data_IF_362614826625
#
_entry.id   IF_362614826625
#
_cell.length_a   1.000
_cell.length_b   1.000
_cell.length_c   1.000
_cell.angle_alpha   90.00
_cell.angle_beta   90.00
_cell.angle_gamma   90.00
#
_symmetry.space_group_name_H-M   'P 1'
#
loop_
_entity.id
_entity.type
_entity.pdbx_description
1 polymer ?
2 non-polymer ?
3 non-polymer ?
4 water ?
#
# COMPACT_ATOMS: atom_id res chain seq x y z
N UNK A 1 -6.67 1.56 24.23
CA UNK A 1 -5.73 0.39 24.27
C UNK A 1 -4.34 0.83 23.79
N UNK A 2 -3.46 -0.15 23.52
CA UNK A 2 -2.03 0.02 23.11
C UNK A 2 -1.87 -0.20 21.59
N UNK A 3 -0.76 0.30 21.04
CA UNK A 3 -0.29 0.01 19.65
C UNK A 3 0.87 -0.99 19.68
N UNK A 4 1.07 -1.68 18.55
CA UNK A 4 2.23 -2.56 18.26
C UNK A 4 3.02 -1.91 17.12
N UNK A 5 4.26 -1.49 17.36
CA UNK A 5 5.06 -0.70 16.39
C UNK A 5 6.14 -1.58 15.74
N UNK A 6 5.97 -1.86 14.45
CA UNK A 6 6.91 -2.64 13.60
C UNK A 6 7.59 -1.71 12.60
N UNK A 7 8.88 -1.89 12.28
CA UNK A 7 9.46 -1.19 11.12
C UNK A 7 8.69 -1.54 9.84
N UNK A 8 8.60 -0.58 8.93
CA UNK A 8 7.87 -0.69 7.63
C UNK A 8 8.53 -1.74 6.72
N UNK A 9 9.85 -1.89 6.79
CA UNK A 9 10.62 -2.77 5.88
C UNK A 9 11.94 -3.23 6.51
N UNK A 10 12.46 -4.35 6.00
CA UNK A 10 13.81 -4.88 6.29
C UNK A 10 14.25 -5.64 5.04
N UNK A 11 15.55 -5.81 4.88
CA UNK A 11 16.14 -6.56 3.76
C UNK A 11 17.45 -7.22 4.19
N UNK A 12 17.81 -8.28 3.48
CA UNK A 12 19.10 -8.98 3.60
C UNK A 12 19.28 -9.90 2.39
N UNK A 13 20.49 -10.41 2.22
CA UNK A 13 20.84 -11.35 1.12
C UNK A 13 20.50 -12.77 1.56
N UNK A 14 20.36 -13.72 0.60
CA UNK A 14 20.09 -15.12 0.95
C UNK A 14 21.16 -15.65 1.91
N UNK A 15 20.77 -16.51 2.86
CA UNK A 15 21.67 -17.15 3.84
C UNK A 15 21.88 -16.31 5.08
N UNK A 16 21.50 -15.04 5.10
CA UNK A 16 21.74 -14.18 6.29
C UNK A 16 20.60 -14.33 7.28
N UNK A 17 20.77 -13.72 8.45
CA UNK A 17 19.79 -13.61 9.56
C UNK A 17 19.21 -12.17 9.60
N UNK A 18 17.89 -12.05 9.73
CA UNK A 18 17.19 -10.73 9.83
C UNK A 18 16.23 -10.80 11.03
N UNK A 19 16.10 -9.68 11.76
CA UNK A 19 15.21 -9.53 12.93
C UNK A 19 14.20 -8.39 12.69
N UNK A 20 12.94 -8.65 13.00
CA UNK A 20 11.75 -7.74 12.89
C UNK A 20 11.25 -7.56 14.31
N UNK A 21 11.34 -6.33 14.80
CA UNK A 21 10.89 -5.90 16.15
C UNK A 21 9.40 -5.54 16.10
N UNK A 22 8.76 -5.58 17.25
CA UNK A 22 7.33 -5.32 17.46
C UNK A 22 7.20 -4.74 18.86
N UNK A 23 7.25 -3.41 18.98
CA UNK A 23 7.29 -2.69 20.28
C UNK A 23 5.87 -2.38 20.75
N UNK A 24 5.53 -2.75 21.98
CA UNK A 24 4.20 -2.48 22.57
C UNK A 24 4.21 -1.07 23.16
N UNK A 25 3.25 -0.23 22.79
CA UNK A 25 3.19 1.22 23.13
C UNK A 25 3.06 1.41 24.65
N UNK A 26 2.00 0.90 25.28
CA UNK A 26 1.77 0.94 26.75
C UNK A 26 1.56 -0.48 27.32
N UNK A 27 1.92 -0.65 28.59
CA UNK A 27 1.76 -1.91 29.32
C UNK A 27 2.94 -2.84 29.09
N UNK A 28 2.75 -4.14 29.38
CA UNK A 28 3.83 -5.16 29.47
C UNK A 28 3.70 -6.14 28.31
N UNK A 29 4.73 -6.24 27.48
CA UNK A 29 4.74 -7.17 26.32
C UNK A 29 4.41 -8.59 26.80
N UNK A 30 4.84 -8.98 28.01
CA UNK A 30 4.69 -10.37 28.52
C UNK A 30 3.29 -10.59 29.11
N UNK A 31 2.49 -9.54 29.27
CA UNK A 31 1.08 -9.63 29.77
C UNK A 31 0.25 -10.50 28.83
N UNK A 32 0.46 -10.35 27.52
CA UNK A 32 -0.34 -11.07 26.51
C UNK A 32 0.60 -11.67 25.46
N UNK A 33 0.21 -12.85 24.95
CA UNK A 33 0.92 -13.62 23.91
C UNK A 33 0.97 -12.83 22.60
N UNK A 34 2.04 -13.05 21.84
CA UNK A 34 2.27 -12.40 20.52
C UNK A 34 2.29 -13.50 19.47
N UNK A 35 1.57 -13.30 18.37
CA UNK A 35 1.56 -14.16 17.15
C UNK A 35 2.32 -13.40 16.05
N UNK A 36 2.92 -14.13 15.10
CA UNK A 36 3.50 -13.57 13.87
C UNK A 36 2.85 -14.24 12.66
N UNK A 37 2.40 -13.45 11.69
CA UNK A 37 1.84 -13.99 10.44
C UNK A 37 2.74 -13.53 9.27
N UNK A 38 2.94 -14.45 8.32
CA UNK A 38 3.64 -14.28 7.04
C UNK A 38 2.62 -14.18 5.91
N UNK A 39 2.66 -13.14 5.08
CA UNK A 39 1.96 -13.14 3.78
C UNK A 39 2.96 -12.97 2.63
N UNK A 40 3.23 -14.02 1.87
CA UNK A 40 3.94 -13.91 0.57
C UNK A 40 3.05 -13.17 -0.42
N UNK A 41 3.64 -12.38 -1.37
CA UNK A 41 2.84 -11.61 -2.31
C UNK A 41 1.98 -12.58 -3.13
N UNK A 42 0.71 -12.23 -3.37
CA UNK A 42 -0.29 -13.07 -4.05
C UNK A 42 -0.63 -14.36 -3.30
N UNK A 43 -0.43 -14.43 -1.96
CA UNK A 43 -0.71 -15.63 -1.12
C UNK A 43 -1.60 -15.28 0.08
N UNK A 44 -2.17 -16.34 0.65
CA UNK A 44 -2.89 -16.32 1.93
C UNK A 44 -1.87 -16.23 3.06
N UNK A 45 -2.21 -15.53 4.17
CA UNK A 45 -1.35 -15.55 5.34
C UNK A 45 -1.30 -16.97 5.94
N UNK A 46 -0.24 -17.21 6.69
CA UNK A 46 -0.01 -18.42 7.52
C UNK A 46 0.60 -17.93 8.83
N UNK A 47 0.35 -18.63 9.91
CA UNK A 47 1.03 -18.38 11.21
C UNK A 47 2.42 -19.01 11.14
N UNK A 48 3.46 -18.25 11.47
CA UNK A 48 4.84 -18.83 11.65
C UNK A 48 5.17 -18.93 13.15
N UNK A 49 4.65 -18.03 14.00
CA UNK A 49 4.82 -18.08 15.48
C UNK A 49 3.47 -17.83 16.17
N UNK A 50 3.21 -18.54 17.26
CA UNK A 50 2.12 -18.21 18.22
C UNK A 50 2.65 -18.30 19.65
N UNK A 51 1.97 -17.66 20.58
CA UNK A 51 2.30 -17.70 22.02
C UNK A 51 3.79 -17.40 22.17
N UNK A 52 4.28 -16.36 21.49
CA UNK A 52 5.59 -15.70 21.69
C UNK A 52 6.66 -16.47 20.91
N UNK A 53 6.68 -17.80 20.99
CA UNK A 53 7.82 -18.57 20.43
C UNK A 53 7.41 -19.97 19.96
N UNK A 54 6.12 -20.28 19.89
CA UNK A 54 5.67 -21.63 19.45
C UNK A 54 5.60 -21.63 17.93
N UNK A 55 6.18 -22.66 17.34
CA UNK A 55 6.26 -22.85 15.88
C UNK A 55 5.25 -23.92 15.53
N UNK A 56 4.23 -23.63 14.68
CA UNK A 56 3.32 -24.65 14.18
C UNK A 56 4.06 -25.67 13.31
N UNK A 57 3.53 -26.89 13.20
CA UNK A 57 4.17 -27.97 12.40
C UNK A 57 4.27 -27.50 10.94
N UNK A 58 5.36 -27.85 10.25
CA UNK A 58 5.62 -27.40 8.87
C UNK A 58 6.35 -26.07 8.78
N UNK A 59 6.59 -25.37 9.90
CA UNK A 59 7.32 -24.07 9.90
C UNK A 59 8.76 -24.30 10.36
N UNK A 60 9.75 -24.14 9.45
CA UNK A 60 11.13 -24.51 9.77
C UNK A 60 11.66 -23.72 10.97
N UNK A 61 12.60 -24.30 11.72
CA UNK A 61 13.14 -23.69 12.96
C UNK A 61 14.11 -22.55 12.63
N UNK A 62 14.20 -22.13 11.36
CA UNK A 62 14.85 -20.86 10.92
C UNK A 62 14.06 -19.69 11.51
N UNK A 63 12.74 -19.86 11.67
CA UNK A 63 11.87 -18.84 12.30
C UNK A 63 11.89 -19.03 13.81
N UNK A 64 12.17 -17.94 14.52
CA UNK A 64 12.27 -17.97 15.99
C UNK A 64 11.65 -16.69 16.58
N UNK A 65 10.73 -16.89 17.52
CA UNK A 65 10.10 -15.79 18.24
C UNK A 65 10.75 -15.62 19.60
N UNK A 66 10.81 -14.39 20.06
CA UNK A 66 11.42 -14.02 21.36
C UNK A 66 10.65 -12.82 21.89
N UNK A 67 10.82 -12.58 23.19
CA UNK A 67 10.27 -11.42 23.92
C UNK A 67 11.45 -10.77 24.62
N UNK A 68 11.52 -9.43 24.58
CA UNK A 68 12.48 -8.63 25.38
C UNK A 68 11.64 -7.71 26.27
N UNK A 69 11.61 -8.01 27.57
CA UNK A 69 10.83 -7.24 28.57
C UNK A 69 11.45 -5.85 28.77
N UNK A 70 12.79 -5.74 28.69
CA UNK A 70 13.56 -4.47 28.83
C UNK A 70 13.07 -3.44 27.81
N UNK A 71 12.91 -3.84 26.55
CA UNK A 71 12.47 -2.97 25.41
C UNK A 71 10.96 -3.06 25.21
N UNK A 72 10.28 -3.93 25.97
CA UNK A 72 8.81 -4.16 25.87
C UNK A 72 8.43 -4.55 24.43
N UNK A 73 9.15 -5.51 23.84
CA UNK A 73 9.05 -5.87 22.40
C UNK A 73 9.11 -7.39 22.21
N UNK A 74 8.40 -7.84 21.17
CA UNK A 74 8.52 -9.15 20.50
C UNK A 74 9.48 -9.00 19.32
N UNK A 75 10.14 -10.09 18.94
CA UNK A 75 10.95 -10.12 17.72
C UNK A 75 10.74 -11.47 17.03
N UNK A 76 10.70 -11.44 15.71
CA UNK A 76 10.78 -12.60 14.82
C UNK A 76 12.16 -12.57 14.16
N UNK A 77 12.94 -13.62 14.37
CA UNK A 77 14.30 -13.77 13.79
C UNK A 77 14.21 -14.88 12.76
N UNK A 78 14.68 -14.59 11.56
CA UNK A 78 14.73 -15.57 10.44
C UNK A 78 16.20 -15.71 10.03
N UNK A 79 16.77 -16.87 10.30
CA UNK A 79 18.16 -17.23 9.90
C UNK A 79 18.11 -18.00 8.57
N UNK A 80 19.23 -18.05 7.87
CA UNK A 80 19.37 -18.82 6.63
C UNK A 80 18.33 -18.37 5.62
N UNK A 81 18.22 -17.05 5.45
CA UNK A 81 17.18 -16.41 4.60
C UNK A 81 17.14 -17.07 3.21
N UNK A 82 15.95 -17.46 2.77
CA UNK A 82 15.67 -18.01 1.42
C UNK A 82 14.69 -17.08 0.69
N UNK A 83 14.63 -17.14 -0.64
CA UNK A 83 13.84 -16.22 -1.48
C UNK A 83 12.36 -16.32 -1.08
N UNK A 84 11.88 -17.52 -0.72
CA UNK A 84 10.44 -17.69 -0.38
C UNK A 84 10.11 -17.00 0.97
N UNK A 85 11.11 -16.60 1.77
CA UNK A 85 10.85 -15.80 3.02
C UNK A 85 10.44 -14.35 2.68
N UNK A 86 10.58 -13.92 1.42
CA UNK A 86 10.12 -12.57 1.00
C UNK A 86 8.61 -12.49 1.19
N UNK A 87 8.13 -11.55 2.02
CA UNK A 87 6.72 -11.50 2.47
C UNK A 87 6.50 -10.31 3.35
N UNK A 88 5.22 -10.06 3.68
CA UNK A 88 4.83 -9.16 4.78
C UNK A 88 4.68 -10.00 6.07
N UNK A 89 5.14 -9.42 7.18
CA UNK A 89 5.16 -10.03 8.53
C UNK A 89 4.40 -9.09 9.46
N UNK A 90 3.34 -9.60 10.08
CA UNK A 90 2.51 -8.87 11.07
C UNK A 90 2.62 -9.56 12.42
N UNK A 91 2.97 -8.80 13.48
CA UNK A 91 2.83 -9.23 14.90
C UNK A 91 1.44 -8.85 15.42
N UNK A 92 0.94 -9.54 16.44
CA UNK A 92 -0.46 -9.43 16.95
C UNK A 92 -0.53 -9.88 18.41
N UNK A 93 -1.19 -9.08 19.27
CA UNK A 93 -1.46 -9.42 20.71
C UNK A 93 -2.86 -8.94 21.11
N UNK A 94 -3.13 -8.80 22.43
CA UNK A 94 -4.45 -8.42 22.99
C UNK A 94 -4.31 -7.60 24.28
N UNK A 95 -5.39 -6.94 24.70
CA UNK A 95 -5.78 -6.58 26.05
C UNK A 95 -7.23 -6.73 26.04
N UNK A 96 -7.83 -7.77 26.68
CA UNK A 96 -9.29 -8.08 26.69
C UNK A 96 -9.66 -8.48 25.33
N UNK A 97 -10.93 -8.27 24.97
CA UNK A 97 -11.50 -8.56 23.62
C UNK A 97 -10.76 -7.75 22.55
N UNK A 98 -9.91 -6.80 22.96
CA UNK A 98 -9.10 -5.94 22.04
C UNK A 98 -7.91 -6.73 21.46
N UNK A 99 -8.11 -7.33 20.29
CA UNK A 99 -7.03 -7.78 19.36
C UNK A 99 -6.28 -6.54 18.86
N UNK A 100 -4.95 -6.58 18.85
CA UNK A 100 -4.11 -5.45 18.37
C UNK A 100 -3.10 -6.01 17.37
N UNK A 101 -3.11 -5.54 16.12
CA UNK A 101 -2.12 -5.87 15.06
C UNK A 101 -1.09 -4.75 14.91
N UNK A 102 0.16 -5.12 14.57
CA UNK A 102 1.17 -4.19 14.01
C UNK A 102 0.85 -3.83 12.57
N UNK A 103 1.47 -2.76 12.07
CA UNK A 103 1.26 -2.20 10.72
C UNK A 103 1.81 -3.12 9.63
N UNK A 104 2.66 -4.08 9.99
CA UNK A 104 3.31 -4.99 9.04
C UNK A 104 4.70 -4.51 8.66
N UNK A 105 5.59 -5.45 8.36
CA UNK A 105 6.99 -5.23 7.93
C UNK A 105 7.19 -6.02 6.64
N UNK A 106 7.46 -5.31 5.53
CA UNK A 106 7.87 -5.94 4.24
C UNK A 106 9.32 -6.40 4.34
N UNK A 107 9.56 -7.70 4.22
CA UNK A 107 10.91 -8.31 4.17
C UNK A 107 11.26 -8.60 2.71
N UNK A 108 12.28 -7.94 2.19
CA UNK A 108 12.90 -8.22 0.87
C UNK A 108 14.18 -9.03 1.07
N UNK A 109 14.25 -10.15 0.36
CA UNK A 109 15.48 -10.92 0.08
C UNK A 109 16.08 -10.32 -1.21
N UNK A 110 17.17 -9.57 -1.07
CA UNK A 110 17.75 -8.70 -2.13
C UNK A 110 17.98 -9.53 -3.38
N UNK A 111 17.28 -9.18 -4.48
CA UNK A 111 17.45 -9.78 -5.81
C UNK A 111 18.39 -8.93 -6.65
N UNK A 112 18.84 -7.80 -6.10
CA UNK A 112 19.62 -6.79 -6.83
C UNK A 112 20.17 -5.81 -5.80
N UNK A 113 21.08 -4.90 -6.19
CA UNK A 113 21.65 -3.92 -5.26
C UNK A 113 20.63 -2.92 -4.74
N UNK A 114 20.78 -2.50 -3.49
CA UNK A 114 19.95 -1.43 -2.89
C UNK A 114 20.17 -0.15 -3.70
N UNK A 115 19.13 0.67 -3.83
CA UNK A 115 19.20 1.99 -4.48
C UNK A 115 18.30 2.95 -3.70
N UNK A 116 18.83 4.06 -3.21
CA UNK A 116 18.03 5.08 -2.49
C UNK A 116 17.19 5.85 -3.50
N UNK A 117 15.95 6.27 -3.14
CA UNK A 117 15.07 6.93 -4.11
C UNK A 117 15.53 8.36 -4.45
N UNK A 118 15.40 8.75 -5.73
CA UNK A 118 15.29 10.17 -6.16
C UNK A 118 13.90 10.66 -5.77
N UNK A 119 13.83 11.78 -5.08
CA UNK A 119 12.57 12.39 -4.55
C UNK A 119 12.48 13.80 -5.14
N UNK A 120 11.45 14.07 -5.94
CA UNK A 120 11.19 15.44 -6.48
C UNK A 120 9.82 15.89 -5.98
N UNK A 121 9.78 17.05 -5.31
CA UNK A 121 8.53 17.66 -4.81
C UNK A 121 8.17 18.83 -5.75
N UNK A 122 6.97 18.75 -6.32
CA UNK A 122 6.43 19.74 -7.28
C UNK A 122 5.30 20.54 -6.63
N UNK A 123 5.38 21.90 -6.62
CA UNK A 123 4.30 22.75 -6.12
C UNK A 123 3.20 22.78 -7.18
N UNK A 124 2.00 23.34 -6.89
CA UNK A 124 0.87 23.21 -7.81
C UNK A 124 1.15 23.87 -9.17
N UNK A 125 0.65 23.33 -10.28
CA UNK A 125 0.79 23.96 -11.63
C UNK A 125 -0.27 25.07 -11.79
N UNK A 126 0.03 26.09 -12.60
CA UNK A 126 -0.88 27.24 -12.91
C UNK A 126 -2.24 26.75 -13.39
N UNK A 127 -2.25 25.81 -14.33
CA UNK A 127 -3.50 25.34 -14.95
C UNK A 127 -4.43 24.69 -13.89
N UNK A 128 -3.91 23.88 -12.97
CA UNK A 128 -4.79 23.19 -11.97
C UNK A 128 -5.31 24.26 -11.00
N UNK A 129 -4.49 25.27 -10.67
CA UNK A 129 -4.84 26.36 -9.74
C UNK A 129 -6.13 27.06 -10.20
N UNK A 130 -6.24 27.38 -11.49
CA UNK A 130 -7.41 28.13 -12.02
C UNK A 130 -8.58 27.17 -12.20
N UNK A 131 -8.38 25.86 -12.01
CA UNK A 131 -9.45 24.85 -11.84
C UNK A 131 -9.74 24.64 -10.35
N UNK A 132 -9.24 25.52 -9.47
CA UNK A 132 -9.39 25.44 -7.98
C UNK A 132 -8.82 24.11 -7.45
N UNK A 133 -7.60 23.73 -7.89
CA UNK A 133 -6.84 22.56 -7.37
C UNK A 133 -5.38 22.97 -7.10
N UNK A 134 -4.86 22.57 -5.95
CA UNK A 134 -3.46 22.79 -5.57
C UNK A 134 -2.81 21.43 -5.23
N UNK A 135 -3.14 20.38 -5.98
CA UNK A 135 -2.51 19.04 -5.80
C UNK A 135 -0.99 19.19 -5.90
N UNK A 136 -0.26 18.71 -4.88
CA UNK A 136 1.22 18.57 -4.91
C UNK A 136 1.55 17.11 -5.31
N UNK A 137 2.62 16.90 -6.06
CA UNK A 137 3.08 15.52 -6.40
C UNK A 137 4.51 15.36 -5.87
N UNK A 138 4.71 14.25 -5.17
CA UNK A 138 6.05 13.77 -4.72
C UNK A 138 6.43 12.58 -5.60
N UNK A 139 7.34 12.75 -6.55
CA UNK A 139 7.79 11.65 -7.45
C UNK A 139 8.97 10.93 -6.77
N UNK A 140 8.91 9.61 -6.71
CA UNK A 140 9.88 8.72 -6.02
C UNK A 140 10.33 7.67 -7.03
N UNK A 141 11.56 7.77 -7.53
CA UNK A 141 12.05 6.89 -8.63
C UNK A 141 13.35 6.21 -8.22
N UNK A 142 13.69 5.14 -8.93
CA UNK A 142 15.05 4.54 -8.98
C UNK A 142 15.42 3.90 -7.63
N UNK A 143 14.48 3.23 -6.96
CA UNK A 143 14.72 2.65 -5.61
C UNK A 143 14.57 1.13 -5.65
N UNK A 144 15.36 0.51 -4.78
CA UNK A 144 15.28 -0.94 -4.50
C UNK A 144 15.77 -1.09 -3.06
N UNK A 145 15.11 -1.93 -2.23
CA UNK A 145 13.86 -2.59 -2.59
C UNK A 145 12.64 -1.70 -2.89
N UNK A 146 11.56 -2.31 -3.38
CA UNK A 146 10.32 -1.64 -3.78
C UNK A 146 9.43 -1.19 -2.63
N UNK A 147 9.90 -1.13 -1.39
CA UNK A 147 9.09 -0.66 -0.24
C UNK A 147 9.45 0.78 0.16
N UNK A 148 8.47 1.69 0.18
CA UNK A 148 8.63 3.07 0.76
C UNK A 148 7.46 3.40 1.68
N UNK A 149 7.68 4.36 2.55
CA UNK A 149 6.65 5.01 3.39
C UNK A 149 6.70 6.50 3.11
N UNK A 150 5.55 7.12 2.90
CA UNK A 150 5.47 8.57 2.58
C UNK A 150 4.59 9.22 3.62
N UNK A 151 5.04 10.33 4.19
CA UNK A 151 4.22 11.18 5.09
C UNK A 151 4.35 12.63 4.61
N UNK A 152 3.26 13.39 4.73
CA UNK A 152 3.21 14.81 4.34
C UNK A 152 3.06 15.68 5.59
N UNK A 153 3.62 16.88 5.53
CA UNK A 153 3.47 17.93 6.57
C UNK A 153 2.93 19.21 5.93
N UNK A 154 1.87 19.76 6.52
CA UNK A 154 1.48 21.18 6.43
C UNK A 154 2.26 21.94 7.51
N UNK A 155 3.25 22.73 7.08
CA UNK A 155 4.28 23.37 7.96
C UNK A 155 4.93 22.21 8.70
N UNK A 156 4.58 22.03 9.97
CA UNK A 156 5.16 21.02 10.88
C UNK A 156 4.17 19.90 11.26
N UNK A 157 2.87 20.13 11.09
CA UNK A 157 1.80 19.15 11.44
C UNK A 157 1.73 18.07 10.36
N UNK A 158 1.84 16.78 10.73
CA UNK A 158 1.37 15.69 9.87
C UNK A 158 0.03 16.02 9.20
N UNK A 159 -0.08 15.71 7.91
CA UNK A 159 -1.36 15.71 7.14
C UNK A 159 -1.74 14.25 6.97
N UNK A 160 -3.01 13.88 7.13
CA UNK A 160 -3.51 12.55 6.71
C UNK A 160 -4.59 12.73 5.64
N UNK A 161 -5.31 13.85 5.71
CA UNK A 161 -6.33 14.26 4.73
C UNK A 161 -5.68 14.52 3.36
N UNK A 162 -6.15 13.79 2.34
CA UNK A 162 -5.92 14.04 0.90
C UNK A 162 -4.71 13.30 0.33
N UNK A 163 -3.97 12.54 1.13
CA UNK A 163 -2.75 11.81 0.69
C UNK A 163 -3.16 10.56 -0.09
N UNK A 164 -2.64 10.38 -1.31
CA UNK A 164 -2.66 9.07 -2.03
C UNK A 164 -1.24 8.74 -2.50
N UNK A 165 -0.84 7.46 -2.35
CA UNK A 165 0.47 6.96 -2.79
C UNK A 165 0.27 5.75 -3.71
N UNK A 166 0.94 5.71 -4.86
CA UNK A 166 0.83 4.55 -5.78
C UNK A 166 1.63 3.37 -5.22
N UNK A 167 1.23 2.17 -5.57
CA UNK A 167 1.99 0.95 -5.31
C UNK A 167 3.26 0.99 -6.17
N UNK A 168 4.45 0.87 -5.56
CA UNK A 168 5.70 0.85 -6.31
C UNK A 168 5.66 -0.14 -7.49
N UNK A 169 6.11 0.32 -8.66
CA UNK A 169 6.16 -0.47 -9.92
C UNK A 169 7.57 -0.46 -10.52
N UNK A 170 7.94 -1.59 -11.10
CA UNK A 170 9.27 -1.83 -11.71
C UNK A 170 9.31 -1.06 -13.03
N UNK A 171 10.27 -0.16 -13.21
CA UNK A 171 10.40 0.64 -14.44
C UNK A 171 11.46 -0.02 -15.37
N UNK A 172 11.84 0.63 -16.46
CA UNK A 172 12.66 0.01 -17.53
C UNK A 172 14.11 -0.22 -17.04
N UNK A 173 14.57 0.52 -16.02
CA UNK A 173 15.93 0.33 -15.43
C UNK A 173 15.87 -0.76 -14.34
N UNK A 174 14.74 -1.48 -14.21
CA UNK A 174 14.54 -2.58 -13.23
C UNK A 174 14.52 -2.05 -11.79
N UNK A 175 14.46 -0.73 -11.59
CA UNK A 175 14.21 -0.13 -10.27
C UNK A 175 12.74 0.33 -10.21
N UNK A 176 12.26 0.56 -9.00
CA UNK A 176 10.87 0.93 -8.66
C UNK A 176 10.67 2.45 -8.73
N UNK A 177 9.47 2.85 -9.17
CA UNK A 177 8.97 4.24 -9.07
C UNK A 177 7.56 4.22 -8.47
N UNK A 178 7.19 5.32 -7.85
CA UNK A 178 5.84 5.59 -7.30
C UNK A 178 5.70 7.11 -7.14
N UNK A 179 4.47 7.58 -6.99
CA UNK A 179 4.15 9.00 -6.70
C UNK A 179 3.19 9.08 -5.51
N UNK A 180 3.39 10.07 -4.65
CA UNK A 180 2.44 10.48 -3.60
C UNK A 180 1.90 11.84 -4.04
N UNK A 181 0.56 11.98 -4.04
CA UNK A 181 -0.12 13.27 -4.30
C UNK A 181 -1.07 13.61 -3.15
N UNK A 182 -0.96 14.89 -2.72
CA UNK A 182 -1.79 15.57 -1.70
C UNK A 182 -2.72 16.58 -2.40
N UNK A 183 -4.00 16.23 -2.50
CA UNK A 183 -5.07 17.05 -3.11
C UNK A 183 -5.46 18.20 -2.16
N UNK A 184 -4.77 19.34 -2.26
CA UNK A 184 -5.06 20.60 -1.50
C UNK A 184 -5.97 21.50 -2.34
N UNK A 185 -6.85 22.26 -1.69
CA UNK A 185 -7.49 23.46 -2.29
C UNK A 185 -6.46 24.57 -2.32
N UNK A 186 -6.57 25.51 -3.28
CA UNK A 186 -5.77 26.72 -3.23
C UNK A 186 -5.76 27.37 -1.83
N UNK A 187 -6.89 27.42 -1.14
CA UNK A 187 -6.97 28.14 0.16
C UNK A 187 -6.05 27.45 1.17
N UNK A 188 -6.07 26.11 1.20
CA UNK A 188 -5.16 25.32 2.07
C UNK A 188 -3.69 25.60 1.69
N UNK A 189 -3.35 25.49 0.41
CA UNK A 189 -1.95 25.60 -0.10
C UNK A 189 -1.38 26.98 0.27
N UNK A 190 -2.21 28.03 0.14
CA UNK A 190 -1.82 29.43 0.41
C UNK A 190 -1.88 29.72 1.92
N UNK A 191 -2.73 29.01 2.67
CA UNK A 191 -2.90 29.25 4.13
C UNK A 191 -1.78 28.58 4.95
N UNK A 192 -0.62 28.24 4.36
CA UNK A 192 0.56 27.64 5.04
C UNK A 192 1.84 28.26 4.48
N UNK A 193 2.96 28.22 5.21
CA UNK A 193 4.25 28.80 4.76
C UNK A 193 4.99 27.82 3.85
N UNK A 194 4.71 26.52 3.97
CA UNK A 194 5.42 25.42 3.25
C UNK A 194 4.73 24.09 3.51
N UNK A 195 4.87 23.15 2.58
CA UNK A 195 4.43 21.74 2.69
C UNK A 195 5.63 20.83 2.47
N UNK A 196 5.56 19.60 2.97
CA UNK A 196 6.72 18.66 2.92
C UNK A 196 6.26 17.22 2.67
N UNK A 197 7.11 16.51 1.93
CA UNK A 197 7.02 15.07 1.59
C UNK A 197 8.23 14.39 2.21
N UNK A 198 7.99 13.48 3.15
CA UNK A 198 9.03 12.71 3.87
C UNK A 198 8.95 11.27 3.36
N UNK A 199 9.99 10.82 2.70
CA UNK A 199 10.06 9.47 2.10
C UNK A 199 11.04 8.64 2.92
N UNK A 200 10.56 7.54 3.49
CA UNK A 200 11.39 6.54 4.20
C UNK A 200 11.56 5.31 3.32
N UNK A 201 12.81 4.88 3.16
CA UNK A 201 13.30 3.71 2.41
C UNK A 201 14.49 3.13 3.16
N UNK A 202 14.48 1.83 3.46
CA UNK A 202 15.58 1.13 4.18
C UNK A 202 15.88 1.89 5.49
N UNK A 203 14.85 2.30 6.24
CA UNK A 203 14.99 2.98 7.55
C UNK A 203 15.50 4.42 7.48
N UNK A 204 15.96 4.87 6.29
CA UNK A 204 16.54 6.21 6.00
C UNK A 204 15.46 7.12 5.39
N UNK A 205 15.28 8.33 5.91
CA UNK A 205 14.17 9.26 5.59
C UNK A 205 14.73 10.53 4.95
N UNK A 206 14.27 10.84 3.73
CA UNK A 206 14.57 12.12 3.01
C UNK A 206 13.30 12.95 3.01
N UNK A 207 13.46 14.28 2.95
CA UNK A 207 12.38 15.27 3.19
C UNK A 207 12.58 16.42 2.20
N UNK A 208 11.56 16.73 1.42
CA UNK A 208 11.61 17.85 0.44
C UNK A 208 10.52 18.83 0.85
N UNK A 209 10.76 20.13 0.64
CA UNK A 209 9.81 21.22 1.02
C UNK A 209 9.53 22.11 -0.18
N UNK A 210 8.26 22.47 -0.39
CA UNK A 210 7.88 23.56 -1.34
C UNK A 210 7.03 24.62 -0.61
N UNK A 211 7.18 25.87 -1.04
CA UNK A 211 6.48 27.05 -0.48
C UNK A 211 5.69 27.74 -1.59
N UNK A 212 4.54 28.36 -1.30
CA UNK A 212 3.89 29.27 -2.26
C UNK A 212 4.81 30.46 -2.62
N UNK A 213 4.83 30.81 -3.92
CA UNK A 213 5.35 32.09 -4.49
C UNK A 213 4.60 32.39 -5.80
N UNK A 214 4.87 33.54 -6.43
CA UNK A 214 4.35 33.92 -7.78
C UNK A 214 5.52 34.16 -8.74
N UNK A 215 5.55 33.46 -9.87
CA UNK A 215 6.48 33.71 -11.01
C UNK A 215 5.72 34.34 -12.18
N UNK B 1 -3.66 -30.56 12.89
CA UNK B 1 -4.06 -29.57 11.85
C UNK B 1 -5.50 -29.83 11.43
N UNK B 2 -6.21 -28.77 11.03
CA UNK B 2 -7.35 -28.78 10.08
C UNK B 2 -7.11 -27.64 9.08
N UNK B 3 -7.93 -27.58 8.03
CA UNK B 3 -7.84 -26.55 6.97
C UNK B 3 -9.20 -25.85 6.81
N UNK B 4 -9.17 -24.57 6.43
CA UNK B 4 -10.38 -23.78 6.14
C UNK B 4 -10.42 -23.59 4.64
N UNK B 5 -11.49 -24.04 4.01
CA UNK B 5 -11.58 -24.06 2.53
C UNK B 5 -12.58 -22.97 2.10
N UNK B 6 -12.10 -22.01 1.32
CA UNK B 6 -12.93 -20.88 0.79
C UNK B 6 -12.94 -21.02 -0.72
N UNK B 7 -13.96 -20.51 -1.43
CA UNK B 7 -13.89 -20.40 -2.88
C UNK B 7 -12.71 -19.48 -3.21
N UNK B 8 -12.10 -19.70 -4.38
CA UNK B 8 -10.99 -18.88 -4.94
C UNK B 8 -11.52 -17.48 -5.27
N UNK B 9 -12.68 -17.41 -5.90
CA UNK B 9 -13.28 -16.18 -6.46
C UNK B 9 -14.82 -16.26 -6.40
N UNK B 10 -15.45 -15.10 -6.27
CA UNK B 10 -16.90 -14.86 -6.55
C UNK B 10 -17.00 -13.48 -7.19
N UNK B 11 -18.04 -13.30 -8.02
CA UNK B 11 -18.37 -12.05 -8.74
C UNK B 11 -19.85 -11.73 -8.52
N UNK B 12 -20.18 -10.45 -8.39
CA UNK B 12 -21.58 -9.99 -8.25
C UNK B 12 -21.63 -8.51 -8.60
N UNK B 13 -22.79 -8.01 -9.02
CA UNK B 13 -23.03 -6.60 -9.42
C UNK B 13 -23.45 -5.80 -8.18
N UNK B 14 -23.38 -4.45 -8.22
CA UNK B 14 -23.69 -3.63 -7.05
C UNK B 14 -25.14 -3.82 -6.58
N UNK B 15 -25.42 -3.40 -5.34
CA UNK B 15 -26.76 -3.49 -4.72
C UNK B 15 -27.20 -4.92 -4.44
N UNK B 16 -26.53 -5.92 -5.01
CA UNK B 16 -26.88 -7.34 -4.78
C UNK B 16 -26.16 -7.84 -3.51
N UNK B 17 -26.43 -9.08 -3.16
CA UNK B 17 -25.95 -9.78 -1.94
C UNK B 17 -24.95 -10.85 -2.35
N UNK B 18 -23.81 -10.92 -1.68
CA UNK B 18 -22.83 -12.01 -1.99
C UNK B 18 -22.52 -12.73 -0.68
N UNK B 19 -22.28 -14.03 -0.81
CA UNK B 19 -21.97 -14.95 0.31
C UNK B 19 -20.65 -15.68 -0.02
N UNK B 20 -19.71 -15.62 0.93
CA UNK B 20 -18.42 -16.36 0.90
C UNK B 20 -18.45 -17.39 2.03
N UNK B 21 -18.35 -18.67 1.69
CA UNK B 21 -18.31 -19.82 2.61
C UNK B 21 -16.87 -20.14 3.02
N UNK B 22 -16.72 -20.67 4.22
CA UNK B 22 -15.44 -21.09 4.81
C UNK B 22 -15.68 -22.43 5.50
N UNK B 23 -15.33 -23.54 4.84
CA UNK B 23 -15.60 -24.91 5.36
C UNK B 23 -14.38 -25.44 6.12
N UNK B 24 -14.60 -25.89 7.36
CA UNK B 24 -13.59 -26.56 8.21
C UNK B 24 -13.53 -28.05 7.82
N UNK B 25 -12.31 -28.56 7.57
CA UNK B 25 -12.00 -29.88 6.96
C UNK B 25 -12.22 -31.00 7.99
N UNK B 26 -11.71 -30.81 9.20
CA UNK B 26 -11.89 -31.72 10.35
C UNK B 26 -12.13 -30.87 11.59
N UNK B 27 -12.78 -31.42 12.61
CA UNK B 27 -13.32 -30.67 13.76
C UNK B 27 -14.61 -29.95 13.40
N UNK B 28 -15.39 -29.60 14.41
CA UNK B 28 -16.65 -28.82 14.26
C UNK B 28 -16.32 -27.32 14.13
N UNK B 29 -16.92 -26.65 13.16
CA UNK B 29 -16.79 -25.19 12.92
C UNK B 29 -17.02 -24.42 14.23
N UNK B 30 -17.90 -24.90 15.11
CA UNK B 30 -18.40 -24.12 16.27
C UNK B 30 -17.55 -24.37 17.52
N UNK B 31 -16.51 -25.20 17.42
CA UNK B 31 -15.56 -25.48 18.53
C UNK B 31 -14.69 -24.24 18.76
N UNK B 32 -14.54 -23.36 17.77
CA UNK B 32 -13.69 -22.13 17.85
C UNK B 32 -14.30 -20.99 17.03
N UNK B 33 -14.09 -19.76 17.52
CA UNK B 33 -14.53 -18.50 16.89
C UNK B 33 -13.90 -18.35 15.49
N UNK B 34 -14.70 -17.85 14.54
CA UNK B 34 -14.25 -17.46 13.18
C UNK B 34 -14.17 -15.93 13.07
N UNK B 35 -13.09 -15.44 12.48
CA UNK B 35 -12.86 -14.03 12.11
C UNK B 35 -12.91 -13.93 10.59
N UNK B 36 -13.28 -12.76 10.06
CA UNK B 36 -13.11 -12.43 8.63
C UNK B 36 -12.27 -11.16 8.46
N UNK B 37 -11.33 -11.19 7.53
CA UNK B 37 -10.45 -10.05 7.19
C UNK B 37 -10.71 -9.70 5.73
N UNK B 38 -10.74 -8.40 5.46
CA UNK B 38 -10.74 -7.80 4.11
C UNK B 38 -9.36 -7.22 3.84
N UNK B 39 -8.81 -7.45 2.66
CA UNK B 39 -7.52 -6.89 2.22
C UNK B 39 -7.73 -6.29 0.83
N UNK B 40 -7.57 -4.98 0.70
CA UNK B 40 -7.42 -4.31 -0.62
C UNK B 40 -5.97 -4.48 -1.05
N UNK B 41 -5.69 -4.70 -2.36
CA UNK B 41 -4.35 -5.06 -2.82
C UNK B 41 -3.35 -3.91 -2.59
N UNK B 42 -2.19 -4.21 -1.98
CA UNK B 42 -1.20 -3.19 -1.56
C UNK B 42 -1.48 -2.60 -0.18
N UNK B 43 -2.47 -3.12 0.55
CA UNK B 43 -2.89 -2.58 1.88
C UNK B 43 -2.74 -3.65 2.97
N UNK B 44 -2.61 -3.21 4.21
CA UNK B 44 -2.78 -4.10 5.37
C UNK B 44 -4.26 -4.46 5.40
N UNK B 45 -4.60 -5.68 5.86
CA UNK B 45 -5.99 -6.06 6.04
C UNK B 45 -6.63 -5.35 7.25
N UNK B 46 -7.96 -5.38 7.27
CA UNK B 46 -8.82 -4.90 8.39
C UNK B 46 -9.73 -6.08 8.80
N UNK B 47 -9.97 -6.18 10.11
CA UNK B 47 -10.98 -7.11 10.65
C UNK B 47 -12.37 -6.60 10.25
N UNK B 48 -13.19 -7.44 9.62
CA UNK B 48 -14.61 -7.07 9.30
C UNK B 48 -15.60 -7.89 10.16
N UNK B 49 -15.24 -9.10 10.60
CA UNK B 49 -16.02 -9.91 11.58
C UNK B 49 -15.04 -10.56 12.56
N UNK B 50 -15.37 -10.57 13.85
CA UNK B 50 -14.77 -11.47 14.86
C UNK B 50 -15.89 -12.16 15.63
N UNK B 51 -15.52 -13.17 16.41
CA UNK B 51 -16.42 -14.03 17.21
C UNK B 51 -17.64 -14.46 16.38
N UNK B 52 -17.40 -14.95 15.17
CA UNK B 52 -18.40 -15.48 14.18
C UNK B 52 -19.27 -14.39 13.55
N UNK B 53 -19.70 -13.37 14.31
CA UNK B 53 -20.75 -12.43 13.81
C UNK B 53 -20.64 -11.02 14.41
N UNK B 54 -19.54 -10.68 15.09
CA UNK B 54 -19.37 -9.34 15.73
C UNK B 54 -18.62 -8.44 14.75
N UNK B 55 -19.15 -7.23 14.51
CA UNK B 55 -18.58 -6.22 13.58
C UNK B 55 -17.79 -5.24 14.43
N UNK B 56 -16.49 -5.03 14.18
CA UNK B 56 -15.73 -3.93 14.81
C UNK B 56 -16.36 -2.56 14.53
N UNK B 57 -16.06 -1.54 15.34
CA UNK B 57 -16.50 -0.15 15.03
C UNK B 57 -15.92 0.27 13.66
N UNK B 58 -16.73 0.92 12.83
CA UNK B 58 -16.30 1.47 11.53
C UNK B 58 -16.48 0.49 10.39
N UNK B 59 -16.91 -0.74 10.66
CA UNK B 59 -17.27 -1.72 9.60
C UNK B 59 -18.74 -1.52 9.26
N UNK B 60 -19.12 -1.36 7.97
CA UNK B 60 -20.52 -1.15 7.62
C UNK B 60 -21.38 -2.36 8.03
N UNK B 61 -22.63 -2.08 8.40
CA UNK B 61 -23.58 -3.09 8.91
C UNK B 61 -24.02 -4.01 7.77
N UNK B 62 -23.58 -3.77 6.53
CA UNK B 62 -23.88 -4.62 5.33
C UNK B 62 -23.06 -5.92 5.38
N UNK B 63 -22.00 -5.95 6.19
CA UNK B 63 -21.16 -7.14 6.44
C UNK B 63 -21.75 -7.92 7.60
N UNK B 64 -22.08 -9.18 7.38
CA UNK B 64 -22.70 -10.09 8.37
C UNK B 64 -21.97 -11.44 8.30
N UNK B 65 -21.52 -11.91 9.46
CA UNK B 65 -20.96 -13.28 9.62
C UNK B 65 -21.99 -14.22 10.18
N UNK B 66 -21.95 -15.48 9.78
CA UNK B 66 -22.84 -16.56 10.29
C UNK B 66 -22.07 -17.88 10.35
N UNK B 67 -22.61 -18.82 11.12
CA UNK B 67 -22.13 -20.23 11.25
C UNK B 67 -23.26 -21.16 10.81
N UNK B 68 -22.93 -22.23 10.09
CA UNK B 68 -23.88 -23.31 9.74
C UNK B 68 -23.25 -24.64 10.16
N UNK B 69 -23.66 -25.18 11.32
CA UNK B 69 -23.10 -26.41 11.94
C UNK B 69 -23.25 -27.61 11.02
N UNK B 70 -24.37 -27.73 10.30
CA UNK B 70 -24.70 -28.93 9.47
C UNK B 70 -23.70 -29.04 8.31
N UNK B 71 -23.44 -27.93 7.58
CA UNK B 71 -22.44 -27.88 6.49
C UNK B 71 -21.04 -27.57 7.04
N UNK B 72 -20.89 -27.55 8.35
CA UNK B 72 -19.59 -27.34 9.03
C UNK B 72 -18.84 -26.15 8.42
N UNK B 73 -19.55 -25.04 8.21
CA UNK B 73 -19.04 -23.86 7.49
C UNK B 73 -19.34 -22.56 8.26
N UNK B 74 -18.56 -21.54 7.94
CA UNK B 74 -18.78 -20.12 8.24
C UNK B 74 -19.11 -19.42 6.93
N UNK B 75 -19.90 -18.36 6.98
CA UNK B 75 -20.17 -17.52 5.80
C UNK B 75 -20.07 -16.05 6.19
N UNK B 76 -19.52 -15.27 5.25
CA UNK B 76 -19.54 -13.80 5.23
C UNK B 76 -20.52 -13.40 4.13
N UNK B 77 -21.52 -12.63 4.49
CA UNK B 77 -22.60 -12.21 3.57
C UNK B 77 -22.52 -10.69 3.49
N UNK B 78 -22.35 -10.18 2.29
CA UNK B 78 -22.29 -8.72 2.03
C UNK B 78 -23.57 -8.37 1.28
N UNK B 79 -24.38 -7.53 1.91
CA UNK B 79 -25.63 -6.94 1.39
C UNK B 79 -25.37 -5.57 0.79
N UNK B 80 -26.13 -5.21 -0.25
CA UNK B 80 -26.02 -3.91 -0.94
C UNK B 80 -24.63 -3.71 -1.50
N UNK B 81 -24.13 -4.70 -2.24
CA UNK B 81 -22.72 -4.76 -2.67
C UNK B 81 -22.35 -3.42 -3.30
N UNK B 82 -21.25 -2.83 -2.82
CA UNK B 82 -20.66 -1.56 -3.33
C UNK B 82 -19.27 -1.85 -3.90
N UNK B 83 -18.74 -0.94 -4.70
CA UNK B 83 -17.48 -1.12 -5.47
C UNK B 83 -16.28 -1.14 -4.50
N UNK B 84 -16.37 -0.41 -3.38
CA UNK B 84 -15.31 -0.37 -2.33
C UNK B 84 -15.17 -1.74 -1.64
N UNK B 85 -16.15 -2.63 -1.77
CA UNK B 85 -16.12 -4.00 -1.17
C UNK B 85 -15.30 -4.95 -2.05
N UNK B 86 -14.86 -4.49 -3.23
CA UNK B 86 -13.91 -5.27 -4.07
C UNK B 86 -12.61 -5.45 -3.28
N UNK B 87 -12.23 -6.70 -3.00
CA UNK B 87 -11.13 -7.04 -2.08
C UNK B 87 -10.95 -8.56 -2.03
N UNK B 88 -9.90 -8.98 -1.34
CA UNK B 88 -9.68 -10.36 -0.87
C UNK B 88 -10.24 -10.48 0.55
N UNK B 89 -11.00 -11.55 0.81
CA UNK B 89 -11.58 -11.88 2.13
C UNK B 89 -11.00 -13.22 2.57
N UNK B 90 -10.57 -13.26 3.83
CA UNK B 90 -9.95 -14.44 4.48
C UNK B 90 -10.74 -14.75 5.75
N UNK B 91 -11.11 -16.02 5.96
CA UNK B 91 -11.62 -16.45 7.26
C UNK B 91 -10.43 -16.96 8.08
N UNK B 92 -10.65 -17.16 9.37
CA UNK B 92 -9.58 -17.55 10.31
C UNK B 92 -10.25 -18.16 11.55
N UNK B 93 -9.74 -19.30 11.98
CA UNK B 93 -10.09 -19.94 13.27
C UNK B 93 -8.81 -20.38 13.98
N UNK B 94 -8.98 -21.23 15.01
CA UNK B 94 -7.93 -21.67 15.95
C UNK B 94 -7.89 -23.20 15.96
N UNK B 95 -6.70 -23.76 16.16
CA UNK B 95 -6.39 -25.21 16.27
C UNK B 95 -5.96 -25.50 17.72
N UNK B 96 -5.79 -24.46 18.56
CA UNK B 96 -5.06 -24.47 19.85
C UNK B 96 -3.57 -24.78 19.59
N UNK B 97 -3.30 -25.67 18.62
CA UNK B 97 -1.97 -25.95 18.01
C UNK B 97 -1.61 -24.96 16.88
N UNK B 98 -2.53 -24.05 16.48
CA UNK B 98 -2.29 -23.03 15.41
C UNK B 98 -3.42 -21.97 15.29
N UNK B 99 -3.15 -20.86 14.60
CA UNK B 99 -4.15 -19.97 13.96
C UNK B 99 -4.18 -20.32 12.47
N UNK B 100 -5.34 -20.73 11.94
CA UNK B 100 -5.45 -21.22 10.52
C UNK B 100 -6.31 -20.23 9.74
N UNK B 101 -5.91 -19.95 8.51
CA UNK B 101 -6.55 -18.99 7.60
C UNK B 101 -7.06 -19.81 6.43
N UNK B 102 -8.15 -19.37 5.81
CA UNK B 102 -8.55 -19.88 4.49
C UNK B 102 -7.62 -19.34 3.44
N UNK B 103 -7.71 -19.92 2.23
CA UNK B 103 -6.94 -19.58 1.02
C UNK B 103 -7.35 -18.23 0.48
N UNK B 104 -8.42 -17.67 1.02
CA UNK B 104 -8.90 -16.33 0.66
C UNK B 104 -9.77 -16.38 -0.57
N UNK B 105 -10.64 -15.38 -0.72
CA UNK B 105 -11.63 -15.26 -1.80
C UNK B 105 -11.50 -13.84 -2.37
N UNK B 106 -11.20 -13.73 -3.66
CA UNK B 106 -11.25 -12.44 -4.41
C UNK B 106 -12.69 -12.15 -4.77
N UNK B 107 -13.24 -11.07 -4.24
CA UNK B 107 -14.57 -10.54 -4.58
C UNK B 107 -14.42 -9.53 -5.71
N UNK B 108 -15.00 -9.84 -6.88
CA UNK B 108 -15.06 -8.94 -8.04
C UNK B 108 -16.45 -8.31 -8.06
N UNK B 109 -16.52 -6.98 -8.05
CA UNK B 109 -17.79 -6.22 -8.20
C UNK B 109 -17.93 -5.87 -9.69
N UNK B 110 -18.84 -6.57 -10.36
CA UNK B 110 -19.06 -6.47 -11.82
C UNK B 110 -19.70 -5.11 -12.13
N UNK B 111 -19.53 -4.64 -13.36
CA UNK B 111 -20.23 -3.50 -13.96
C UNK B 111 -19.84 -2.16 -13.35
N UNK B 112 -18.57 -1.98 -13.00
CA UNK B 112 -18.08 -0.66 -12.51
C UNK B 112 -18.12 0.35 -13.65
N UNK B 113 -18.57 1.59 -13.42
CA UNK B 113 -18.69 2.57 -14.50
C UNK B 113 -17.34 3.12 -14.94
N UNK B 114 -17.21 3.42 -16.24
CA UNK B 114 -16.06 4.17 -16.79
C UNK B 114 -15.91 5.48 -16.01
N UNK B 115 -14.68 5.91 -15.76
CA UNK B 115 -14.34 7.23 -15.19
C UNK B 115 -13.11 7.74 -15.96
N UNK B 116 -13.22 8.93 -16.54
CA UNK B 116 -12.15 9.57 -17.33
C UNK B 116 -11.05 10.00 -16.37
N UNK B 117 -9.76 9.86 -16.76
CA UNK B 117 -8.66 10.31 -15.92
C UNK B 117 -8.65 11.84 -15.78
N UNK B 118 -8.34 12.28 -14.58
CA UNK B 118 -7.94 13.65 -14.27
C UNK B 118 -6.42 13.74 -14.50
N UNK B 119 -5.95 14.69 -15.33
CA UNK B 119 -4.54 14.76 -15.81
C UNK B 119 -3.95 16.10 -15.36
N UNK B 120 -2.80 16.10 -14.66
CA UNK B 120 -2.12 17.34 -14.22
C UNK B 120 -0.63 17.26 -14.56
N UNK B 121 -0.15 18.18 -15.41
CA UNK B 121 1.25 18.22 -15.88
C UNK B 121 1.96 19.28 -15.07
N UNK B 122 3.12 18.91 -14.51
CA UNK B 122 3.96 19.77 -13.63
C UNK B 122 5.30 20.03 -14.31
N UNK B 123 5.69 21.30 -14.50
CA UNK B 123 6.99 21.61 -15.08
C UNK B 123 8.09 21.32 -14.05
N UNK B 124 9.39 21.40 -14.40
CA UNK B 124 10.46 21.17 -13.43
C UNK B 124 10.34 22.13 -12.26
N UNK B 125 10.55 21.65 -11.03
CA UNK B 125 10.72 22.51 -9.84
C UNK B 125 12.01 23.34 -9.98
N UNK B 126 12.04 24.49 -9.29
CA UNK B 126 13.18 25.43 -9.21
C UNK B 126 14.40 24.73 -8.61
N UNK B 127 14.19 24.06 -7.47
CA UNK B 127 15.24 23.40 -6.66
C UNK B 127 15.90 22.31 -7.52
N UNK B 128 15.08 21.57 -8.28
CA UNK B 128 15.52 20.48 -9.16
C UNK B 128 16.43 21.09 -10.23
N UNK B 129 16.05 22.25 -10.78
CA UNK B 129 16.86 22.92 -11.84
C UNK B 129 18.20 23.39 -11.24
N UNK B 130 18.22 23.77 -9.95
CA UNK B 130 19.46 24.14 -9.24
C UNK B 130 20.36 22.91 -9.10
N UNK B 131 19.79 21.71 -9.01
CA UNK B 131 20.53 20.43 -8.94
C UNK B 131 20.72 19.80 -10.34
N UNK B 132 20.52 20.61 -11.39
CA UNK B 132 20.86 20.28 -12.80
C UNK B 132 19.99 19.11 -13.29
N UNK B 133 18.71 19.11 -12.92
CA UNK B 133 17.72 18.12 -13.40
C UNK B 133 16.46 18.87 -13.81
N UNK B 134 15.70 18.30 -14.75
CA UNK B 134 14.49 18.94 -15.30
C UNK B 134 13.41 17.89 -15.57
N UNK B 135 13.09 17.08 -14.57
CA UNK B 135 12.03 16.03 -14.69
C UNK B 135 10.66 16.70 -14.73
N UNK B 136 9.81 16.30 -15.66
CA UNK B 136 8.38 16.69 -15.67
C UNK B 136 7.58 15.49 -15.15
N UNK B 137 6.52 15.73 -14.37
CA UNK B 137 5.57 14.64 -14.00
C UNK B 137 4.19 14.97 -14.54
N UNK B 138 3.52 13.95 -15.06
CA UNK B 138 2.10 13.97 -15.50
C UNK B 138 1.33 13.05 -14.55
N UNK B 139 0.57 13.62 -13.62
CA UNK B 139 -0.30 12.86 -12.68
C UNK B 139 -1.60 12.48 -13.38
N UNK B 140 -1.95 11.19 -13.33
CA UNK B 140 -3.17 10.61 -13.95
C UNK B 140 -3.94 9.90 -12.84
N UNK B 141 -5.02 10.51 -12.35
CA UNK B 141 -5.81 9.97 -11.21
C UNK B 141 -7.27 9.73 -11.60
N UNK B 142 -7.93 8.90 -10.79
CA UNK B 142 -9.40 8.77 -10.70
C UNK B 142 -9.94 8.13 -11.97
N UNK B 143 -9.25 7.12 -12.52
CA UNK B 143 -9.67 6.52 -13.81
C UNK B 143 -10.08 5.06 -13.63
N UNK B 144 -11.09 4.66 -14.40
CA UNK B 144 -11.57 3.26 -14.44
C UNK B 144 -12.06 3.00 -15.87
N UNK B 145 -11.70 1.87 -16.52
CA UNK B 145 -10.79 0.85 -16.00
C UNK B 145 -9.32 1.29 -15.96
N UNK B 146 -8.44 0.39 -15.50
CA UNK B 146 -7.12 0.78 -14.97
C UNK B 146 -6.01 0.69 -16.00
N UNK B 147 -6.29 1.01 -17.27
CA UNK B 147 -5.29 1.02 -18.37
C UNK B 147 -5.29 2.37 -19.08
N UNK B 148 -4.11 2.99 -19.23
CA UNK B 148 -3.85 4.27 -19.96
C UNK B 148 -2.65 4.09 -20.89
N UNK B 149 -2.59 4.85 -21.97
CA UNK B 149 -1.36 5.00 -22.80
C UNK B 149 -0.96 6.48 -22.77
N UNK B 150 0.32 6.73 -22.53
CA UNK B 150 0.88 8.11 -22.46
C UNK B 150 1.85 8.29 -23.61
N UNK B 151 1.72 9.41 -24.30
CA UNK B 151 2.69 9.92 -25.29
C UNK B 151 3.06 11.32 -24.85
N UNK B 152 4.31 11.70 -25.06
CA UNK B 152 4.86 13.02 -24.71
C UNK B 152 5.26 13.73 -26.02
N UNK B 153 5.20 15.06 -26.01
CA UNK B 153 5.64 15.89 -27.15
C UNK B 153 6.61 16.93 -26.62
N UNK B 154 7.66 17.16 -27.40
CA UNK B 154 8.57 18.32 -27.29
C UNK B 154 8.20 19.25 -28.44
N UNK B 155 7.70 20.44 -28.11
CA UNK B 155 6.95 21.27 -29.09
C UNK B 155 5.84 20.36 -29.63
N UNK B 156 5.75 20.16 -30.95
CA UNK B 156 4.73 19.30 -31.59
C UNK B 156 5.28 17.90 -31.94
N UNK B 157 6.55 17.59 -31.71
CA UNK B 157 7.17 16.31 -32.17
C UNK B 157 7.17 15.26 -31.06
N UNK B 158 7.04 13.94 -31.37
CA UNK B 158 7.11 12.88 -30.37
C UNK B 158 8.45 12.82 -29.62
N UNK B 159 8.39 12.71 -28.29
CA UNK B 159 9.53 12.37 -27.38
C UNK B 159 9.65 10.85 -27.32
N UNK B 160 10.77 10.31 -27.79
CA UNK B 160 11.03 8.84 -27.87
C UNK B 160 11.97 8.38 -26.76
N UNK B 161 12.49 9.27 -25.91
CA UNK B 161 13.49 8.92 -24.87
C UNK B 161 13.15 9.58 -23.54
N UNK B 162 13.47 8.90 -22.43
CA UNK B 162 13.43 9.45 -21.07
C UNK B 162 12.06 9.36 -20.43
N UNK B 163 11.08 8.68 -21.06
CA UNK B 163 9.67 8.51 -20.59
C UNK B 163 9.54 7.22 -19.75
N UNK B 164 8.96 7.33 -18.55
CA UNK B 164 8.54 6.19 -17.71
C UNK B 164 7.08 6.39 -17.32
N UNK B 165 6.28 5.32 -17.28
CA UNK B 165 4.91 5.40 -16.73
C UNK B 165 4.76 4.33 -15.63
N UNK B 166 4.23 4.68 -14.45
CA UNK B 166 4.03 3.68 -13.37
C UNK B 166 2.87 2.77 -13.77
N UNK B 167 2.82 1.55 -13.23
CA UNK B 167 1.68 0.61 -13.35
C UNK B 167 0.52 1.19 -12.54
N UNK B 168 -0.65 1.40 -13.18
CA UNK B 168 -1.78 2.01 -12.51
C UNK B 168 -2.11 1.21 -11.24
N UNK B 169 -2.38 1.90 -10.14
CA UNK B 169 -2.73 1.20 -8.88
C UNK B 169 -4.05 1.76 -8.34
N UNK B 170 -4.92 0.86 -7.87
CA UNK B 170 -6.24 1.21 -7.28
C UNK B 170 -6.00 2.05 -6.01
N UNK B 171 -6.62 3.22 -5.90
CA UNK B 171 -6.47 4.14 -4.74
C UNK B 171 -7.72 4.01 -3.84
N UNK B 172 -7.89 4.86 -2.83
CA UNK B 172 -8.94 4.65 -1.79
C UNK B 172 -10.35 4.98 -2.34
N UNK B 173 -10.44 5.77 -3.41
CA UNK B 173 -11.70 6.07 -4.16
C UNK B 173 -12.04 4.93 -5.13
N UNK B 174 -11.34 3.79 -5.03
CA UNK B 174 -11.48 2.56 -5.87
C UNK B 174 -11.29 2.87 -7.38
N UNK B 175 -10.72 4.04 -7.69
CA UNK B 175 -10.26 4.40 -9.04
C UNK B 175 -8.72 4.35 -9.09
N UNK B 176 -8.15 4.17 -10.28
CA UNK B 176 -6.69 4.01 -10.50
C UNK B 176 -5.97 5.37 -10.51
N UNK B 177 -4.66 5.32 -10.21
CA UNK B 177 -3.71 6.45 -10.28
C UNK B 177 -2.39 5.94 -10.87
N UNK B 178 -1.70 6.81 -11.58
CA UNK B 178 -0.38 6.55 -12.19
C UNK B 178 0.27 7.89 -12.47
N UNK B 179 1.59 7.91 -12.59
CA UNK B 179 2.38 9.08 -13.01
C UNK B 179 3.29 8.64 -14.17
N UNK B 180 3.37 9.47 -15.22
CA UNK B 180 4.38 9.43 -16.28
C UNK B 180 5.37 10.53 -15.97
N UNK B 181 6.66 10.23 -16.00
CA UNK B 181 7.71 11.25 -15.79
C UNK B 181 8.68 11.19 -16.97
N UNK B 182 9.13 12.38 -17.33
CA UNK B 182 10.09 12.61 -18.44
C UNK B 182 11.34 13.23 -17.83
N UNK B 183 12.44 12.51 -17.93
CA UNK B 183 13.76 12.91 -17.37
C UNK B 183 14.55 13.71 -18.40
N UNK B 184 14.54 15.03 -18.28
CA UNK B 184 15.22 15.94 -19.23
C UNK B 184 16.41 16.57 -18.52
N UNK B 185 17.40 17.01 -19.28
CA UNK B 185 18.45 17.94 -18.81
C UNK B 185 17.82 19.32 -18.79
N UNK B 186 18.30 20.24 -17.93
CA UNK B 186 17.91 21.65 -18.03
C UNK B 186 17.99 22.22 -19.46
N UNK B 187 18.94 21.73 -20.26
CA UNK B 187 19.23 22.19 -21.65
C UNK B 187 18.02 21.86 -22.53
N UNK B 188 17.61 20.59 -22.53
CA UNK B 188 16.49 20.05 -23.34
C UNK B 188 15.20 20.82 -23.06
N UNK B 189 14.96 21.12 -21.79
CA UNK B 189 13.75 21.84 -21.29
C UNK B 189 13.75 23.29 -21.82
N UNK B 190 14.87 24.01 -21.69
CA UNK B 190 14.95 25.45 -22.08
C UNK B 190 14.99 25.60 -23.61
N UNK B 191 15.42 24.59 -24.35
CA UNK B 191 15.59 24.62 -25.82
C UNK B 191 14.24 24.44 -26.52
N UNK B 192 13.18 24.05 -25.81
CA UNK B 192 11.83 23.89 -26.41
C UNK B 192 10.91 25.00 -25.92
N UNK B 193 9.93 25.32 -26.75
CA UNK B 193 8.83 26.25 -26.38
C UNK B 193 8.00 25.59 -25.29
N UNK B 194 7.66 24.31 -25.46
CA UNK B 194 6.83 23.57 -24.49
C UNK B 194 7.03 22.06 -24.59
N UNK B 195 6.53 21.37 -23.58
CA UNK B 195 6.34 19.91 -23.52
C UNK B 195 4.87 19.66 -23.18
N UNK B 196 4.31 18.61 -23.77
CA UNK B 196 2.94 18.13 -23.60
C UNK B 196 2.95 16.65 -23.21
N UNK B 197 1.99 16.28 -22.39
CA UNK B 197 1.65 14.89 -21.97
C UNK B 197 0.28 14.58 -22.55
N UNK B 198 0.15 13.46 -23.22
CA UNK B 198 -1.10 13.08 -23.92
C UNK B 198 -1.51 11.73 -23.35
N UNK B 199 -2.64 11.70 -22.63
CA UNK B 199 -3.18 10.48 -21.97
C UNK B 199 -4.42 10.02 -22.71
N UNK B 200 -4.41 8.76 -23.12
CA UNK B 200 -5.50 8.07 -23.84
C UNK B 200 -6.07 6.96 -22.94
N UNK B 201 -7.38 7.01 -22.74
CA UNK B 201 -8.17 6.10 -21.89
C UNK B 201 -9.52 5.88 -22.58
N UNK B 202 -9.89 4.65 -22.85
CA UNK B 202 -11.21 4.30 -23.43
C UNK B 202 -11.45 5.16 -24.69
N UNK B 203 -10.41 5.38 -25.52
CA UNK B 203 -10.56 6.05 -26.83
C UNK B 203 -10.46 7.56 -26.75
N UNK B 204 -10.69 8.19 -25.59
CA UNK B 204 -10.60 9.66 -25.39
C UNK B 204 -9.17 10.04 -24.99
N UNK B 205 -8.60 11.04 -25.65
CA UNK B 205 -7.27 11.60 -25.36
C UNK B 205 -7.43 12.94 -24.63
N UNK B 206 -6.65 13.14 -23.59
CA UNK B 206 -6.52 14.41 -22.82
C UNK B 206 -5.06 14.83 -22.98
N UNK B 207 -4.85 16.10 -23.33
CA UNK B 207 -3.51 16.65 -23.61
C UNK B 207 -3.27 17.86 -22.70
N UNK B 208 -2.12 17.91 -22.05
CA UNK B 208 -1.69 19.04 -21.19
C UNK B 208 -0.30 19.49 -21.65
N UNK B 209 -0.02 20.78 -21.47
CA UNK B 209 1.15 21.47 -22.02
C UNK B 209 1.69 22.43 -20.98
N UNK B 210 3.00 22.41 -20.73
CA UNK B 210 3.70 23.39 -19.86
C UNK B 210 4.88 23.94 -20.65
N UNK B 211 5.35 25.11 -20.24
CA UNK B 211 6.40 25.90 -20.90
C UNK B 211 7.34 26.45 -19.84
N UNK B 212 8.63 26.68 -20.16
CA UNK B 212 9.50 27.43 -19.27
C UNK B 212 8.82 28.76 -18.85
N UNK B 213 8.58 28.95 -17.56
CA UNK B 213 7.86 30.14 -17.01
C UNK B 213 8.92 31.24 -16.76
N UNK B 214 8.55 32.49 -17.02
CA UNK B 214 9.39 33.69 -16.77
C UNK B 214 8.72 34.52 -15.68
N UNK B 215 9.51 35.15 -14.80
CA UNK B 215 9.05 35.88 -13.58
C UNK B 215 9.43 37.35 -13.69
X LIG C 1 13.45 -8.33 -6.95
X LIG C 1 14.77 -7.83 -7.58
X LIG C 1 12.30 -7.35 -7.26
X LIG C 1 13.11 -9.71 -7.54
X LIG C 1 13.57 -8.46 -5.43
X LIG D 1 -8.50 -4.40 12.10
X LIG D 1 -7.28 -4.56 11.77
X LIG D 1 -6.91 -5.81 11.32
X LIG D 1 -5.61 -6.08 10.92
X LIG D 1 -5.31 -7.37 10.51
X LIG D 1 -4.01 -7.69 10.13
X LIG D 1 -3.67 -8.91 9.67
X LIG D 1 -4.45 -10.11 9.77
X LIG D 1 -3.47 -11.07 9.12
X LIG D 1 -3.76 -11.11 7.66
X LIG D 1 -2.69 -10.98 6.77
X LIG D 1 -2.93 -10.98 5.40
X LIG D 1 -4.22 -11.07 4.89
X LIG D 1 -5.29 -11.19 5.78
X LIG D 1 -5.07 -11.20 7.16
X LIG D 1 -3.39 -12.43 9.80
X LIG D 1 -3.00 -6.72 10.17
X LIG D 1 -3.30 -5.43 10.58
X LIG D 1 -4.60 -5.11 10.97
X LIG D 1 -4.90 -3.83 11.43
X LIG D 1 -3.77 -2.80 11.47
X LIG D 1 -6.31 -3.54 11.84
X LIG D 1 -6.70 -2.18 12.38
X LIG D 1 -7.23 -1.27 11.37
X LIG D 1 -6.24 -0.18 11.13
X LIG D 1 -6.88 0.98 10.39
X LIG D 1 -8.10 1.38 11.03
X LIG D 1 -9.09 0.35 11.03
X LIG D 1 -8.54 -0.79 11.87
X LIG E 1 -10.70 -4.08 -11.51
X LIG E 1 -10.59 -3.32 -12.83
X LIG E 1 -10.34 -3.15 -10.36
X LIG E 1 -12.14 -4.58 -11.32
X LIG E 1 -9.75 -5.27 -11.56
#
# INVERSE_FOLDING_TARGET
NFMLNQPHSVSESPGKTVTISCTRSSGNIDSNYVQWYQQRPGSAPITVIYEDNQRPSGVPDRFAGSIDRSSNSASLTISGLKTEDEADYYCQSYDARNVVFGGGTRLTVLGQPKAAPSVTLFPPSSEELQANKATLVCLISDFYPGAVTVAWKADSSPVKAGVETTTPSKQSNNKYAASSYLSLTPEQWKSHKSYSCQVTHEGSTVEKTVAPTEC
NFMLNQPHSVSESPGKTVTISCTRSSGNIDSNYVQWYQQRPGSAPITVIYEDNQRPSGVPDRFAGSIDRSSNSASLTISGLKTEDEADYYCQSYDARNVVFGGGTRLTVLGQPKAAPSVTLFPPSSEELQANKATLVCLISDFYPGAVTVAWKADSSPVKAGVETTTPSKQSNNKYAASSYLSLTPEQWKSHKSYSCQVTHEGSTVEKTVAPTEC
PO4 P O1 O2 O3 O4
9ZX O C O1 C1 C2 C3 O2 C4 C5 C7 C8 C9 C10 C11 C12 C6 C13 C14 C15 C16 C17 C18 C19 N C20 C21 O3 C22 C23
PO4 P O1 O2 O3 O4
#
